data_IF_197382519206
#
_entry.id   IF_197382519206
#
_cell.length_a   1.000
_cell.length_b   1.000
_cell.length_c   1.000
_cell.angle_alpha   90.00
_cell.angle_beta   90.00
_cell.angle_gamma   90.00
#
_symmetry.space_group_name_H-M   'P 1'
#
loop_
_entity.id
_entity.type
_entity.pdbx_description
1 polymer ?
#
# COMPACT_ATOMS: atom_id res chain seq x y z
N UNK A 1 -5.00 42.74 60.39
CA UNK A 1 -3.89 43.62 59.73
C UNK A 1 -3.22 42.34 58.86
N UNK A 2 -3.52 42.17 57.35
CA UNK A 2 -3.86 41.45 56.36
C UNK A 2 -2.46 40.79 55.97
N UNK A 3 -2.12 39.54 55.76
CA UNK A 3 -0.92 38.86 55.35
C UNK A 3 -0.59 38.88 54.09
N UNK A 4 0.62 38.74 53.55
CA UNK A 4 0.99 39.10 51.85
C UNK A 4 0.86 37.67 51.64
N UNK A 5 -0.12 37.54 50.36
CA UNK A 5 0.07 35.70 49.07
C UNK A 5 1.36 35.77 49.12
N UNK A 6 1.48 34.70 49.02
CA UNK A 6 2.73 33.55 48.65
C UNK A 6 2.93 33.92 47.06
N UNK A 7 3.84 34.13 46.42
CA UNK A 7 4.74 34.27 45.03
C UNK A 7 4.90 32.76 44.39
N UNK A 8 4.61 31.71 45.27
CA UNK A 8 5.34 30.26 44.89
C UNK A 8 4.42 29.35 43.83
N UNK A 9 3.37 30.10 43.65
CA UNK A 9 2.36 29.59 42.43
C UNK A 9 2.63 29.50 40.76
N UNK A 10 3.55 30.55 40.68
CA UNK A 10 4.02 31.07 39.35
C UNK A 10 5.31 30.59 38.34
N UNK A 11 6.02 29.55 39.72
CA UNK A 11 7.36 28.85 38.81
C UNK A 11 6.73 27.38 38.55
N UNK A 12 5.55 27.25 38.44
CA UNK A 12 5.41 25.34 38.54
C UNK A 12 4.66 25.54 37.14
N UNK A 13 3.65 26.38 36.37
CA UNK A 13 3.16 26.29 35.50
C UNK A 13 4.15 26.83 33.82
N UNK A 14 5.51 27.39 34.38
CA UNK A 14 6.90 27.75 33.20
C UNK A 14 7.19 26.53 32.72
N UNK A 15 7.68 25.37 33.73
CA UNK A 15 7.93 24.08 33.60
C UNK A 15 7.47 23.04 32.97
N UNK A 16 5.62 23.21 32.73
CA UNK A 16 4.98 22.36 31.97
C UNK A 16 5.26 22.65 30.67
N UNK A 17 5.57 23.82 30.15
CA UNK A 17 5.33 24.64 28.81
C UNK A 17 6.78 24.20 27.92
N UNK A 18 7.49 23.03 28.02
CA UNK A 18 9.28 23.24 27.91
C UNK A 18 9.36 21.89 27.17
N UNK A 19 8.47 21.07 26.93
CA UNK A 19 8.34 19.43 26.55
C UNK A 19 7.34 19.00 25.36
N UNK A 20 6.99 19.53 24.72
CA UNK A 20 6.25 19.50 23.21
C UNK A 20 6.60 20.12 22.17
N UNK A 21 8.77 19.88 22.40
CA UNK A 21 8.89 19.79 21.14
C UNK A 21 8.74 18.58 20.22
N UNK A 22 7.43 18.27 19.30
CA UNK A 22 6.86 16.95 18.05
C UNK A 22 8.58 16.44 18.01
N UNK A 23 8.72 15.55 18.54
CA UNK A 23 9.62 14.75 18.60
C UNK A 23 9.08 13.68 17.52
N UNK A 24 9.33 14.34 16.07
CA UNK A 24 8.66 13.61 15.15
C UNK A 24 9.64 12.11 15.12
N UNK A 25 8.83 11.12 15.84
CA UNK A 25 9.08 9.74 15.55
C UNK A 25 9.04 8.71 14.91
N UNK A 26 9.54 8.22 14.63
CA UNK A 26 9.98 7.35 13.59
C UNK A 26 8.33 6.75 13.15
N UNK A 27 7.98 7.03 12.21
CA UNK A 27 6.39 6.06 11.88
C UNK A 27 6.57 4.94 11.13
N UNK A 28 6.18 4.09 12.47
CA UNK A 28 5.98 2.75 11.72
C UNK A 28 5.94 2.37 10.57
N UNK A 29 4.48 3.12 10.48
CA UNK A 29 3.68 2.68 9.23
C UNK A 29 3.78 3.13 7.95
N UNK A 30 4.93 3.97 7.67
CA UNK A 30 5.38 4.53 6.67
C UNK A 30 7.48 4.11 5.96
N UNK A 31 6.91 3.25 5.09
CA UNK A 31 8.44 2.60 4.76
C UNK A 31 8.83 2.55 3.22
N UNK A 32 9.97 2.71 3.37
CA UNK A 32 10.46 2.91 1.25
C UNK A 32 10.79 1.31 0.58
N UNK A 33 10.47 1.15 -0.76
CA UNK A 33 11.60 0.23 -1.63
C UNK A 33 12.50 0.77 -2.01
N UNK A 34 14.09 -0.05 -1.11
CA UNK A 34 15.58 0.48 -1.71
C UNK A 34 15.46 -0.77 -2.62
N UNK A 35 15.36 -0.19 -4.18
CA UNK A 35 16.10 -0.95 -5.73
C UNK A 35 17.24 -0.66 -5.52
N UNK A 36 17.50 -1.60 -6.04
CA UNK A 36 19.05 -1.54 -6.74
C UNK A 36 19.74 -2.05 -8.10
N UNK A 37 18.36 -1.84 -8.80
CA UNK A 37 18.71 -2.10 -10.52
C UNK A 37 19.32 -0.30 -11.11
N UNK A 38 20.07 -0.44 -10.52
CA UNK A 38 20.92 1.29 -10.86
C UNK A 38 22.81 1.20 -10.66
N UNK A 39 23.19 1.81 -11.24
CA UNK A 39 25.25 1.49 -11.09
C UNK A 39 25.48 2.83 -10.80
N UNK A 40 24.48 4.15 -10.35
CA UNK A 40 24.65 5.35 -9.88
C UNK A 40 24.80 5.42 -8.43
N UNK A 41 23.75 4.59 -8.02
CA UNK A 41 23.15 4.58 -6.16
C UNK A 41 24.28 5.50 -5.15
N UNK A 42 23.56 5.93 -3.83
CA UNK A 42 25.03 6.59 -3.20
C UNK A 42 25.24 5.24 -2.51
N UNK A 43 26.31 5.52 -1.43
CA UNK A 43 26.68 4.55 -0.43
C UNK A 43 26.08 4.07 0.15
N UNK A 44 25.33 2.95 0.77
CA UNK A 44 24.96 2.69 1.88
C UNK A 44 24.97 3.28 3.21
N UNK A 45 25.96 4.06 3.75
CA UNK A 45 25.82 4.94 4.78
C UNK A 45 25.52 6.61 4.66
N UNK A 46 25.29 6.61 3.57
CA UNK A 46 24.64 8.04 2.88
C UNK A 46 23.13 7.85 2.97
N UNK A 47 23.14 6.58 2.04
CA UNK A 47 21.15 6.22 1.99
C UNK A 47 20.97 6.23 4.06
N UNK A 48 21.60 5.28 4.70
CA UNK A 48 20.98 5.36 6.01
C UNK A 48 20.98 6.69 6.62
N UNK A 49 21.88 7.76 6.76
CA UNK A 49 21.94 9.17 7.19
C UNK A 49 20.76 9.47 6.65
N UNK A 50 20.19 9.57 5.29
CA UNK A 50 19.22 10.20 4.88
C UNK A 50 17.98 9.47 5.23
N UNK A 51 17.23 8.20 5.74
CA UNK A 51 16.72 7.48 6.17
C UNK A 51 16.26 8.17 7.33
N UNK A 52 17.59 7.89 8.64
CA UNK A 52 17.12 9.14 9.66
C UNK A 52 17.08 10.42 9.79
N UNK A 53 17.05 10.78 8.67
CA UNK A 53 16.23 12.26 8.86
C UNK A 53 15.22 12.44 8.41
N UNK A 54 14.56 11.43 7.95
CA UNK A 54 12.91 11.04 7.64
C UNK A 54 12.34 10.49 8.07
N UNK A 55 10.79 10.73 8.32
CA UNK A 55 9.90 9.69 8.87
C UNK A 55 9.61 8.75 8.42
N UNK A 56 10.87 7.96 7.62
CA UNK A 56 10.50 6.66 7.26
C UNK A 56 10.92 5.42 8.13
N UNK A 57 10.57 4.73 8.68
CA UNK A 57 10.78 3.64 9.58
C UNK A 57 10.97 2.38 9.20
N UNK A 58 10.36 1.77 7.79
CA UNK A 58 11.06 1.17 7.29
C UNK A 58 11.70 0.86 5.88
N UNK A 59 12.49 -0.15 5.41
CA UNK A 59 12.97 -0.21 4.46
C UNK A 59 12.83 -1.56 3.99
N UNK A 60 12.74 -1.93 2.58
CA UNK A 60 12.28 -2.70 2.11
C UNK A 60 13.15 -3.27 0.78
N UNK A 61 13.80 -4.23 1.00
CA UNK A 61 15.06 -4.75 0.06
C UNK A 61 14.52 -5.99 -0.87
N UNK A 62 14.49 -6.12 -1.91
CA UNK A 62 14.03 -7.00 -2.77
C UNK A 62 15.31 -8.39 -2.73
N UNK A 63 16.44 -7.78 -2.72
CA UNK A 63 17.46 -9.29 -2.59
C UNK A 63 17.97 -8.53 -0.53
N UNK A 64 19.55 -9.25 -0.24
CA UNK A 64 19.84 -9.20 0.75
C UNK A 64 20.79 -8.34 0.28
N UNK A 65 21.41 -6.62 0.80
CA UNK A 65 22.05 -5.84 0.47
C UNK A 65 23.52 -5.42 1.98
N UNK A 66 24.38 -6.86 2.31
CA UNK A 66 24.82 -6.42 3.36
C UNK A 66 25.30 -4.83 3.82
N UNK A 67 25.79 -4.13 2.50
CA UNK A 67 26.52 -2.47 3.22
C UNK A 67 25.09 -1.56 3.61
N UNK A 68 23.78 -2.03 3.03
CA UNK A 68 22.78 -1.75 3.52
C UNK A 68 21.91 -1.71 4.89
N UNK A 69 22.23 -3.18 5.10
CA UNK A 69 22.17 -4.10 6.55
C UNK A 69 22.96 -3.56 7.81
N UNK A 70 24.60 -3.43 7.63
CA UNK A 70 24.75 -3.02 8.34
C UNK A 70 25.34 -1.33 8.30
N UNK A 71 25.03 -0.58 7.63
CA UNK A 71 24.93 1.17 7.54
C UNK A 71 23.30 1.27 8.15
N UNK A 72 22.45 0.35 8.72
CA UNK A 72 21.55 0.66 9.64
C UNK A 72 21.40 0.15 10.85
N UNK A 73 23.04 -0.48 11.05
CA UNK A 73 22.86 -0.95 12.33
C UNK A 73 22.66 -0.32 13.81
N UNK A 74 21.59 -0.52 14.63
CA UNK A 74 21.49 0.41 15.56
C UNK A 74 20.72 1.81 15.53
N UNK A 75 19.96 2.01 14.23
CA UNK A 75 18.81 3.06 13.87
C UNK A 75 17.51 2.72 14.32
N UNK A 76 17.57 1.76 14.13
CA UNK A 76 15.93 1.08 15.03
C UNK A 76 15.04 1.50 13.63
N UNK A 77 15.34 1.27 12.37
CA UNK A 77 14.60 1.62 11.30
C UNK A 77 14.27 -0.25 10.96
N UNK A 78 13.32 -0.60 10.26
CA UNK A 78 12.67 -2.01 10.30
C UNK A 78 13.07 -2.20 9.08
N UNK A 79 13.92 -3.33 8.66
CA UNK A 79 14.49 -3.80 7.65
C UNK A 79 13.81 -5.73 6.99
N UNK A 80 13.17 -5.19 5.63
CA UNK A 80 12.47 -6.26 5.20
C UNK A 80 13.33 -6.49 4.12
N UNK A 81 13.52 -7.89 3.75
CA UNK A 81 14.63 -8.49 2.64
C UNK A 81 13.71 -9.33 2.25
N UNK A 82 13.97 -9.62 0.67
CA UNK A 82 13.52 -10.57 0.02
C UNK A 82 14.63 -11.86 -0.05
N UNK A 83 14.05 -12.91 -0.80
CA UNK A 83 14.33 -13.76 -1.66
C UNK A 83 14.41 -13.72 -3.28
N UNK A 84 15.76 -13.89 -4.22
CA UNK A 84 14.99 -13.89 -4.84
C UNK A 84 14.08 -14.97 -5.56
N UNK A 85 13.40 -15.32 -6.77
CA UNK A 85 12.71 -15.98 -7.55
C UNK A 85 13.36 -17.11 -7.73
N UNK A 86 14.79 -17.33 -8.03
CA UNK A 86 15.45 -18.06 -8.71
C UNK A 86 15.64 -18.84 -6.96
N UNK A 87 15.68 -18.43 -5.90
CA UNK A 87 15.58 -19.00 -4.26
C UNK A 87 14.79 -20.42 -3.93
N UNK A 88 13.76 -19.64 -4.67
CA UNK A 88 13.03 -20.65 -4.36
C UNK A 88 12.58 -22.01 -4.14
N UNK A 89 12.78 -22.49 -5.70
CA UNK A 89 13.28 -24.27 -5.74
C UNK A 89 13.87 -24.80 -4.32
N UNK A 90 15.15 -24.24 -4.37
CA UNK A 90 16.27 -24.20 -3.95
C UNK A 90 16.02 -24.85 -1.85
N UNK A 91 15.32 -23.52 -1.68
CA UNK A 91 14.63 -22.98 -0.36
C UNK A 91 13.36 -24.42 -0.09
N UNK A 92 12.55 -24.76 -1.03
CA UNK A 92 11.76 -25.57 -0.83
C UNK A 92 12.08 -27.02 -0.73
N UNK A 93 12.87 -27.24 -1.31
CA UNK A 93 13.39 -28.68 -1.24
C UNK A 93 14.15 -28.88 -0.21
N UNK A 94 14.96 -27.86 0.21
CA UNK A 94 16.25 -28.51 1.64
C UNK A 94 16.27 -27.06 2.49
N UNK A 95 15.74 -27.84 3.69
CA UNK A 95 15.41 -27.06 5.29
C UNK A 95 16.94 -26.50 5.25
N UNK A 96 17.99 -27.52 4.95
CA UNK A 96 19.33 -26.65 5.10
C UNK A 96 19.69 -25.97 4.33
N UNK A 97 19.26 -25.37 2.89
CA UNK A 97 19.40 -24.54 2.61
C UNK A 97 19.23 -23.15 2.95
N UNK A 98 17.76 -23.39 3.42
CA UNK A 98 17.14 -22.50 4.02
C UNK A 98 17.86 -22.02 5.59
N UNK A 99 18.47 -22.87 6.36
CA UNK A 99 18.98 -22.71 7.32
C UNK A 99 20.52 -21.53 7.28
N UNK A 100 20.97 -22.19 5.79
CA UNK A 100 22.42 -21.77 5.62
C UNK A 100 22.42 -20.54 5.11
N UNK A 101 20.58 -19.90 4.43
CA UNK A 101 20.26 -19.08 3.57
C UNK A 101 20.27 -17.72 5.27
N UNK A 102 19.96 -18.14 6.07
CA UNK A 102 18.91 -17.50 7.35
C UNK A 102 20.69 -17.12 8.22
N UNK A 103 21.63 -18.34 8.10
CA UNK A 103 22.69 -18.07 8.64
C UNK A 103 23.84 -17.11 7.89
N UNK A 104 23.46 -17.36 7.03
CA UNK A 104 24.21 -16.09 5.82
C UNK A 104 23.52 -14.76 5.55
N UNK A 105 22.62 -14.78 6.02
CA UNK A 105 21.59 -13.29 5.63
C UNK A 105 21.32 -12.52 6.78
N UNK A 106 20.77 -13.27 8.02
CA UNK A 106 19.89 -12.97 8.76
C UNK A 106 21.25 -12.79 10.24
N UNK A 107 21.41 -13.91 10.58
CA UNK A 107 22.26 -13.93 11.98
C UNK A 107 23.34 -13.31 11.88
N UNK A 108 24.23 -12.55 10.80
CA UNK A 108 25.37 -11.86 11.43
C UNK A 108 24.85 -10.48 11.46
N UNK A 109 23.60 -10.11 11.45
CA UNK A 109 23.15 -9.06 11.19
C UNK A 109 21.92 -8.72 12.83
N UNK A 110 21.41 -9.43 12.80
CA UNK A 110 20.49 -9.15 14.06
C UNK A 110 21.02 -9.73 15.41
N UNK A 111 20.46 -8.74 16.61
CA UNK A 111 19.83 -7.94 16.22
C UNK A 111 19.96 -6.42 16.40
N UNK A 112 21.22 -5.64 16.34
CA UNK A 112 21.80 -4.91 15.83
C UNK A 112 21.03 -4.57 14.86
N UNK A 113 20.92 -4.59 13.44
CA UNK A 113 20.14 -4.59 12.11
C UNK A 113 18.88 -5.03 12.50
N UNK A 114 17.49 -4.23 12.64
CA UNK A 114 16.05 -4.62 12.85
C UNK A 114 15.64 -5.01 12.12
N UNK A 115 15.96 -6.63 11.09
CA UNK A 115 15.51 -7.52 10.17
C UNK A 115 14.03 -8.01 10.76
N UNK A 116 12.97 -7.38 10.27
CA UNK A 116 11.44 -7.86 10.74
C UNK A 116 10.68 -8.64 9.47
N UNK A 117 10.96 -9.01 8.29
CA UNK A 117 10.32 -9.57 7.58
C UNK A 117 11.31 -10.41 6.54
N UNK A 118 11.06 -11.28 6.13
CA UNK A 118 11.79 -12.00 4.85
C UNK A 118 10.85 -12.42 4.25
N UNK A 119 10.83 -11.83 2.77
CA UNK A 119 9.83 -11.87 1.68
C UNK A 119 10.45 -13.00 0.78
N UNK A 120 9.37 -13.90 0.72
CA UNK A 120 10.15 -15.33 -0.53
C UNK A 120 9.45 -14.99 -1.70
N UNK A 121 10.49 -14.42 -2.63
CA UNK A 121 10.05 -13.81 -3.94
C UNK A 121 9.21 -12.87 -3.50
N UNK A 122 9.06 -12.39 -5.01
CA UNK A 122 8.27 -11.18 -5.34
C UNK A 122 7.62 -11.11 -6.60
N UNK A 123 5.97 -10.70 -6.27
CA UNK A 123 4.59 -11.01 -7.16
C UNK A 123 5.24 -12.78 -8.26
N UNK A 124 5.81 -13.59 -7.63
CA UNK A 124 5.45 -15.08 -7.89
C UNK A 124 4.37 -15.07 -8.57
N UNK A 125 2.98 -15.26 -8.18
CA UNK A 125 1.76 -15.91 -9.03
C UNK A 125 1.66 -15.07 -10.12
N UNK A 126 1.81 -13.77 -10.46
CA UNK A 126 2.22 -13.51 -11.74
C UNK A 126 2.70 -14.27 -13.28
N UNK A 127 3.99 -14.86 -12.42
CA UNK A 127 4.71 -15.52 -13.53
C UNK A 127 3.79 -16.35 -14.38
N UNK A 128 4.17 -17.33 -15.29
CA UNK A 128 3.74 -18.35 -15.82
C UNK A 128 4.36 -19.71 -15.27
N UNK A 129 5.02 -19.60 -14.39
CA UNK A 129 6.11 -21.10 -13.78
C UNK A 129 5.32 -21.42 -13.02
N UNK A 130 3.99 -22.24 -13.00
CA UNK A 130 3.48 -23.46 -12.09
C UNK A 130 4.17 -24.05 -11.07
N UNK A 131 5.18 -24.57 -11.46
CA UNK A 131 6.31 -24.96 -10.49
C UNK A 131 6.65 -24.26 -9.47
N UNK A 132 7.29 -22.74 -9.56
CA UNK A 132 7.74 -21.69 -9.12
C UNK A 132 6.18 -21.61 -8.13
N UNK A 133 5.40 -21.39 -8.53
CA UNK A 133 4.01 -20.65 -7.56
C UNK A 133 3.94 -22.16 -6.44
N UNK A 134 3.70 -23.51 -6.91
CA UNK A 134 3.55 -24.41 -5.73
C UNK A 134 4.69 -24.49 -4.91
N UNK A 135 5.93 -23.97 -5.19
CA UNK A 135 7.01 -24.54 -4.62
C UNK A 135 7.02 -23.35 -3.15
N UNK A 136 6.54 -22.13 -3.71
CA UNK A 136 6.44 -21.12 -2.70
C UNK A 136 5.98 -21.01 -1.15
N UNK A 137 4.87 -21.84 -1.20
CA UNK A 137 4.76 -22.44 0.31
C UNK A 137 5.45 -23.20 0.97
N UNK A 138 6.29 -24.00 0.08
CA UNK A 138 7.08 -24.82 1.21
C UNK A 138 8.20 -23.96 1.48
N UNK A 139 8.68 -23.31 0.42
CA UNK A 139 9.97 -22.52 0.26
C UNK A 139 10.04 -20.99 1.99
N UNK A 140 8.71 -20.62 1.99
CA UNK A 140 8.08 -20.12 3.22
C UNK A 140 8.51 -20.95 4.95
N UNK A 141 7.55 -22.23 4.68
CA UNK A 141 7.86 -22.81 5.86
C UNK A 141 8.66 -23.18 6.00
N UNK A 142 10.21 -23.56 5.24
CA UNK A 142 11.49 -24.33 5.18
C UNK A 142 12.08 -22.68 6.12
N UNK A 143 11.78 -21.60 5.47
CA UNK A 143 12.18 -20.39 6.48
C UNK A 143 11.81 -19.48 7.64
N UNK A 144 10.49 -20.21 7.60
CA UNK A 144 10.19 -19.96 8.96
C UNK A 144 10.69 -21.10 9.95
N UNK A 145 11.08 -22.23 9.48
CA UNK A 145 11.85 -23.48 10.45
C UNK A 145 12.91 -23.18 10.61
N UNK A 146 13.57 -22.78 9.78
CA UNK A 146 15.07 -22.25 9.67
C UNK A 146 14.89 -20.61 10.71
N UNK A 147 14.30 -20.03 10.94
CA UNK A 147 13.92 -19.09 12.01
C UNK A 147 13.42 -19.34 13.15
N UNK A 148 12.85 -20.28 13.07
CA UNK A 148 12.69 -21.19 14.98
C UNK A 148 13.83 -21.98 15.48
N UNK A 149 14.89 -22.24 14.59
CA UNK A 149 15.48 -23.25 14.62
C UNK A 149 16.99 -22.38 15.07
N UNK A 150 17.00 -21.04 14.56
CA UNK A 150 17.75 -20.08 15.12
C UNK A 150 17.67 -19.03 15.98
N UNK A 151 16.23 -19.50 17.06
CA UNK A 151 15.75 -18.64 17.88
C UNK A 151 15.41 -17.29 17.41
N UNK A 152 14.78 -17.34 16.25
CA UNK A 152 14.31 -15.66 15.37
C UNK A 152 13.35 -15.88 15.24
N UNK A 153 12.32 -17.31 15.58
CA UNK A 153 10.84 -17.03 15.14
C UNK A 153 10.27 -16.33 15.80
N UNK A 154 9.20 -15.61 15.63
CA UNK A 154 8.14 -14.66 16.08
C UNK A 154 8.50 -13.28 16.10
N UNK A 155 9.81 -13.32 16.21
CA UNK A 155 10.79 -11.78 15.99
C UNK A 155 11.34 -11.04 14.55
N UNK A 156 11.16 -12.30 13.57
CA UNK A 156 11.03 -12.52 12.08
C UNK A 156 10.00 -13.07 11.32
N UNK A 157 8.92 -12.32 10.80
CA UNK A 157 8.15 -12.84 10.30
C UNK A 157 8.44 -13.04 8.83
N UNK A 158 7.87 -14.31 8.06
CA UNK A 158 7.72 -14.83 7.18
C UNK A 158 6.90 -14.58 5.90
N UNK A 159 6.56 -13.63 4.78
CA UNK A 159 5.34 -13.18 4.23
C UNK A 159 6.17 -13.57 2.32
N UNK A 160 5.30 -13.32 1.47
CA UNK A 160 5.50 -13.34 0.40
C UNK A 160 4.83 -12.15 -0.47
N UNK A 161 4.92 -11.30 -1.79
CA UNK A 161 4.35 -9.93 -2.12
C UNK A 161 3.63 -10.46 -3.20
N UNK A 162 2.58 -10.24 -3.25
CA UNK A 162 0.90 -10.51 -4.38
C UNK A 162 1.50 -9.23 -5.23
N UNK A 163 0.77 -9.10 -6.49
CA UNK A 163 0.27 -8.05 -7.10
C UNK A 163 -1.15 -7.80 -7.19
N UNK A 164 -1.83 -6.87 -7.57
CA UNK A 164 -3.46 -6.65 -7.60
C UNK A 164 -4.23 -7.76 -8.45
N UNK A 165 -3.04 -8.10 -9.48
CA UNK A 165 -3.73 -9.32 -10.33
C UNK A 165 -3.85 -10.84 -9.89
N UNK A 166 -3.88 -11.18 -8.76
CA UNK A 166 -4.35 -11.87 -7.85
C UNK A 166 -6.02 -12.07 -7.59
N UNK A 167 -6.44 -11.09 -7.56
CA UNK A 167 -8.30 -10.63 -7.63
C UNK A 167 -8.38 -10.60 -9.03
N UNK A 168 -9.69 -11.75 -8.79
CA UNK A 168 -10.51 -11.85 -9.84
C UNK A 168 -11.70 -10.81 -9.77
N UNK A 169 -12.16 -10.51 -8.82
CA UNK A 169 -13.14 -9.83 -8.98
C UNK A 169 -12.50 -8.64 -7.77
N UNK A 170 -12.48 -7.55 -8.02
CA UNK A 170 -12.38 -6.13 -7.29
C UNK A 170 -13.12 -4.68 -7.15
N UNK A 171 -14.32 -4.93 -8.33
CA UNK A 171 -15.18 -3.81 -8.30
C UNK A 171 -16.47 -4.15 -8.83
N UNK A 172 -17.78 -3.76 -7.44
CA UNK A 172 -17.23 -2.44 -5.99
C UNK A 172 -16.06 -3.16 -5.25
N UNK A 173 -15.15 -2.94 -4.59
CA UNK A 173 -14.68 -3.49 -4.03
C UNK A 173 -15.10 -4.15 -2.70
N UNK A 174 -16.32 -4.35 -2.24
CA UNK A 174 -16.81 -5.24 -1.20
C UNK A 174 -17.24 -6.63 -2.04
N UNK A 175 -17.32 -6.69 -3.33
CA UNK A 175 -17.36 -8.07 -4.31
C UNK A 175 -15.69 -8.37 -4.17
N UNK A 176 -15.13 -7.97 -3.88
CA UNK A 176 -13.42 -8.07 -3.76
C UNK A 176 -13.23 -9.86 -3.88
N UNK A 177 -12.79 -10.49 -4.30
CA UNK A 177 -12.64 -12.24 -5.03
C UNK A 177 -11.29 -12.36 -5.21
N UNK A 178 -10.53 -13.35 -4.89
CA UNK A 178 -9.23 -13.73 -5.30
C UNK A 178 -9.74 -14.91 -6.14
N UNK A 179 -8.50 -14.42 -7.88
CA UNK A 179 -9.44 -15.35 -9.09
C UNK A 179 -8.99 -16.80 -8.64
N UNK A 180 -9.94 -17.66 -9.24
CA UNK A 180 -10.02 -18.96 -8.87
C UNK A 180 -8.92 -19.72 -9.02
N UNK A 181 -8.15 -19.33 -9.92
CA UNK A 181 -6.68 -19.80 -10.22
C UNK A 181 -5.99 -20.22 -9.77
N UNK A 182 -5.69 -19.01 -8.57
CA UNK A 182 -5.10 -19.00 -7.18
C UNK A 182 -5.30 -19.07 -5.99
N UNK A 183 -6.97 -19.92 -5.77
CA UNK A 183 -7.93 -19.89 -4.77
C UNK A 183 -7.17 -21.05 -3.92
N UNK A 184 -6.20 -22.12 -4.38
CA UNK A 184 -5.88 -22.92 -3.87
C UNK A 184 -4.57 -22.79 -2.97
N UNK A 185 -4.00 -22.12 -4.01
CA UNK A 185 -2.82 -21.52 -3.42
C UNK A 185 -2.64 -20.62 -2.52
N UNK A 186 -3.59 -19.33 -2.41
CA UNK A 186 -3.64 -18.33 -1.66
C UNK A 186 -3.98 -18.66 -0.22
N UNK A 187 -5.01 -19.83 -0.46
CA UNK A 187 -5.23 -20.65 1.33
C UNK A 187 -4.26 -20.77 1.54
N UNK A 188 -3.87 -21.67 1.36
CA UNK A 188 -2.00 -22.44 2.01
C UNK A 188 -1.29 -21.27 2.22
N UNK A 189 -1.37 -19.89 1.43
CA UNK A 189 -0.37 -19.47 1.79
C UNK A 189 -1.15 -18.11 3.12
N UNK A 190 -2.88 -17.90 3.24
CA UNK A 190 -3.21 -16.91 4.17
C UNK A 190 -3.16 -18.18 5.65
N UNK A 191 -3.57 -19.37 5.46
CA UNK A 191 -3.18 -20.67 6.79
C UNK A 191 -1.94 -19.96 7.42
N UNK A 192 -0.98 -20.57 6.21
CA UNK A 192 0.50 -20.23 6.88
C UNK A 192 0.51 -18.45 8.05
N UNK A 193 0.14 -17.89 6.73
CA UNK A 193 0.04 -15.75 7.65
C UNK A 193 -0.48 -16.26 8.43
N UNK A 194 -1.70 -16.68 8.90
CA UNK A 194 -2.36 -16.94 10.38
C UNK A 194 -2.10 -17.29 11.48
N UNK A 195 -1.38 -18.56 10.83
CA UNK A 195 -0.49 -19.49 11.83
C UNK A 195 0.90 -18.54 12.49
N UNK A 196 1.04 -18.35 11.36
CA UNK A 196 2.71 -17.49 11.97
C UNK A 196 2.31 -16.15 12.60
N UNK A 197 1.34 -15.50 12.57
CA UNK A 197 0.77 -13.60 12.47
C UNK A 197 1.84 -13.19 11.93
N UNK A 198 1.71 -13.39 10.39
CA UNK A 198 2.49 -12.97 9.42
C UNK A 198 1.43 -12.14 8.24
N UNK A 199 1.85 -10.65 7.85
CA UNK A 199 1.00 -10.02 6.78
C UNK A 199 0.79 -10.79 5.74
N UNK A 200 -0.17 -10.37 5.08
CA UNK A 200 -0.55 -10.36 3.27
C UNK A 200 0.01 -9.46 2.98
N UNK A 201 0.82 -9.74 2.08
CA UNK A 201 1.99 -8.47 1.37
C UNK A 201 1.16 -8.09 -0.03
N UNK A 202 0.57 -6.57 -0.34
CA UNK A 202 0.34 -6.74 -1.84
C UNK A 202 0.79 -5.27 -2.38
N UNK A 203 0.87 -5.37 -3.73
CA UNK A 203 1.07 -3.99 -4.44
C UNK A 203 -0.18 -2.97 -4.99
N UNK A 204 -0.73 -2.94 -4.04
CA UNK A 204 -1.74 -1.64 -5.20
C UNK A 204 -1.07 -0.57 -5.65
N UNK A 205 -1.41 -0.57 -6.82
CA UNK A 205 -1.29 1.21 -7.72
C UNK A 205 -2.16 1.65 -8.00
N UNK A 206 -2.25 2.86 -7.81
CA UNK A 206 -3.54 3.67 -8.44
C UNK A 206 -3.14 4.42 -9.64
N UNK A 207 -1.50 4.59 -10.11
CA UNK A 207 -1.17 5.07 -11.30
C UNK A 207 -1.51 3.73 -12.53
N UNK A 208 -1.67 2.53 -12.40
CA UNK A 208 -1.76 1.96 -13.12
C UNK A 208 -3.47 1.36 -13.95
N UNK A 209 -4.37 1.90 -12.31
CA UNK A 209 -5.42 1.85 -12.65
C UNK A 209 -5.71 2.65 -13.51
N UNK A 210 -4.92 4.14 -13.06
CA UNK A 210 -5.62 5.42 -14.11
C UNK A 210 -4.88 4.93 -16.06
N UNK A 211 -3.78 4.75 -15.31
CA UNK A 211 -3.72 4.29 -17.13
C UNK A 211 -4.56 3.93 -17.69
N UNK A 212 -5.26 2.85 -17.47
CA UNK A 212 -6.02 2.24 -17.46
C UNK A 212 -7.66 2.92 -17.74
N UNK A 213 -7.49 4.07 -17.61
CA UNK A 213 -8.75 5.13 -17.41
C UNK A 213 -8.60 6.02 -17.22
N UNK A 214 -8.01 7.23 -18.47
CA UNK A 214 -6.64 8.50 -18.27
C UNK A 214 -8.38 9.75 -17.98
N UNK A 215 -9.17 9.71 -17.71
CA UNK A 215 -10.36 10.75 -17.28
C UNK A 215 -9.76 11.77 -16.22
N UNK A 216 -10.06 12.85 -15.73
CA UNK A 216 -9.77 13.98 -15.01
C UNK A 216 -10.34 13.36 -13.68
N UNK A 217 -11.60 12.73 -13.57
CA UNK A 217 -12.05 12.21 -12.33
C UNK A 217 -11.56 11.38 -11.99
N UNK A 218 -11.02 10.32 -12.62
CA UNK A 218 -10.37 9.14 -12.00
C UNK A 218 -8.67 9.74 -11.81
N UNK A 219 -8.54 10.37 -12.95
CA UNK A 219 -7.03 11.06 -11.14
C UNK A 219 -6.93 11.84 -10.48
N UNK A 220 -8.41 12.78 -10.03
CA UNK A 220 -8.48 12.84 -8.67
C UNK A 220 -9.04 11.80 -7.86
N UNK A 221 -9.52 11.03 -8.00
CA UNK A 221 -10.02 9.75 -7.39
C UNK A 221 -8.65 8.70 -7.08
N UNK A 222 -7.30 8.62 -8.05
CA UNK A 222 -6.51 8.11 -7.93
C UNK A 222 -5.32 9.07 -6.90
N UNK A 223 -5.22 10.62 -6.92
CA UNK A 223 -4.21 10.99 -6.32
C UNK A 223 -4.69 11.58 -5.16
N UNK A 224 -6.21 10.87 -4.74
CA UNK A 224 -6.62 11.58 -3.15
C UNK A 224 -7.05 13.06 -3.42
N UNK A 225 -7.34 13.71 -4.27
CA UNK A 225 -8.10 14.88 -4.70
C UNK A 225 -9.57 15.59 -4.39
N UNK A 226 -10.12 16.33 -4.34
CA UNK A 226 -11.53 16.14 -4.50
C UNK A 226 -11.96 15.87 -5.38
N UNK A 227 -12.56 14.95 -5.29
CA UNK A 227 -13.48 14.13 -6.06
C UNK A 227 -15.19 13.93 -5.57
N UNK A 228 -16.21 13.48 -6.53
CA UNK A 228 -17.31 13.00 -6.35
C UNK A 228 -17.25 11.55 -5.04
N UNK A 229 -16.40 10.72 -5.29
CA UNK A 229 -16.33 9.82 -4.62
C UNK A 229 -17.09 8.34 -5.48
N UNK A 230 -16.68 7.36 -5.12
CA UNK A 230 -17.46 5.77 -5.90
C UNK A 230 -18.17 5.21 -4.83
N UNK A 231 -19.59 4.92 -4.66
CA UNK A 231 -20.12 4.16 -4.20
C UNK A 231 -20.17 2.50 -4.40
N UNK A 232 -19.40 2.15 -3.48
CA UNK A 232 -19.91 0.50 -3.54
C UNK A 232 -21.46 0.20 -3.61
N UNK A 233 -21.60 -0.35 -4.59
CA UNK A 233 -23.02 -1.03 -5.23
C UNK A 233 -23.28 -2.22 -4.19
N UNK A 234 -22.42 -2.77 -3.22
CA UNK A 234 -22.82 -4.08 -2.67
C UNK A 234 -23.31 -3.05 -0.55
N UNK A 235 -22.27 -2.82 -0.54
CA UNK A 235 -22.06 -1.75 0.67
C UNK A 235 -22.84 -0.48 0.83
N UNK A 236 -22.82 0.40 0.02
CA UNK A 236 -23.31 2.10 -0.24
C UNK A 236 -22.03 3.06 0.27
N UNK A 237 -20.74 2.34 1.05
CA UNK A 237 -19.47 2.48 1.42
C UNK A 237 -19.24 3.49 0.26
N UNK A 238 -18.91 4.78 0.66
CA UNK A 238 -18.63 5.73 -0.44
C UNK A 238 -16.81 5.48 -0.26
N UNK A 239 -16.13 5.23 -1.62
CA UNK A 239 -14.67 5.39 -1.66
C UNK A 239 -14.29 6.64 -1.65
N UNK A 240 -13.03 7.63 -1.55
CA UNK A 240 -12.83 9.00 -2.07
C UNK A 240 -11.73 8.91 -2.55
N UNK A 241 -10.78 7.65 -2.52
CA UNK A 241 -9.16 7.84 -2.88
C UNK A 241 -9.71 6.05 -3.65
N UNK A 242 -8.95 5.98 -5.07
CA UNK A 242 -8.75 4.26 -5.15
C UNK A 242 -7.52 3.58 -4.38
N UNK A 243 -7.24 4.02 -3.46
CA UNK A 243 -5.77 3.29 -2.62
C UNK A 243 -6.63 2.76 -1.78
N UNK A 244 -7.83 3.26 -1.13
CA UNK A 244 -8.40 3.10 0.02
C UNK A 244 -9.62 1.21 -1.14
N UNK A 245 -10.04 2.01 -2.14
CA UNK A 245 -10.98 1.06 -3.01
C UNK A 245 -9.76 -0.44 -3.32
N UNK A 246 -8.40 -0.31 -3.27
CA UNK A 246 -7.69 -1.46 -4.27
C UNK A 246 -7.72 -2.14 -2.26
N UNK A 247 -7.33 -1.63 -1.16
CA UNK A 247 -6.61 -2.39 -0.01
C UNK A 247 -8.11 -2.51 0.42
N UNK A 248 -9.32 -2.48 0.66
CA UNK A 248 -10.37 -2.62 0.34
C UNK A 248 -11.44 -4.05 -0.32
N UNK A 249 -10.66 -3.87 -1.64
CA UNK A 249 -10.89 -5.13 -2.28
C UNK A 249 -10.15 -6.12 -1.92
N UNK A 250 -9.11 -6.28 -1.09
CA UNK A 250 -8.40 -7.34 -1.11
C UNK A 250 -8.67 -7.38 0.56
N UNK A 251 -9.19 -6.66 1.41
CA UNK A 251 -9.44 -6.77 2.45
C UNK A 251 -11.12 -8.02 2.07
N UNK A 252 -11.68 -7.99 1.56
CA UNK A 252 -12.67 -8.15 1.08
C UNK A 252 -12.73 -9.79 0.80
N UNK A 253 -11.51 -9.74 -0.27
CA UNK A 253 -11.15 -11.44 -0.77
C UNK A 253 -10.45 -12.24 0.52
N UNK A 254 -9.55 -11.66 1.86
CA UNK A 254 -9.57 -12.49 2.81
C UNK A 254 -10.85 -12.49 3.62
N UNK A 255 -11.71 -11.98 3.71
CA UNK A 255 -12.64 -12.17 4.49
C UNK A 255 -13.55 -13.27 4.07
N UNK A 256 -13.91 -13.10 2.66
CA UNK A 256 -14.44 -14.18 1.75
C UNK A 256 -13.52 -15.70 1.95
N UNK A 257 -12.26 -15.56 1.75
CA UNK A 257 -11.89 -17.07 2.63
C UNK A 257 -11.48 -17.11 3.85
N UNK A 258 -12.48 -16.12 4.65
CA UNK A 258 -12.64 -16.67 6.08
C UNK A 258 -11.20 -16.25 7.20
N UNK A 259 -10.41 -15.30 6.29
CA UNK A 259 -9.02 -14.92 6.95
C UNK A 259 -9.07 -13.56 7.61
N UNK A 260 -10.45 -13.13 7.97
CA UNK A 260 -10.59 -11.66 8.54
C UNK A 260 -9.55 -11.18 9.29
N UNK A 261 -8.35 -11.81 10.27
CA UNK A 261 -8.08 -11.32 11.30
C UNK A 261 -6.18 -11.13 9.95
N UNK A 262 -6.24 -11.98 9.13
CA UNK A 262 -4.65 -11.38 8.33
C UNK A 262 -4.40 -9.92 8.29
N UNK A 263 -3.30 -9.83 8.40
CA UNK A 263 -2.80 -8.19 8.42
C UNK A 263 -2.56 -7.46 7.21
N UNK A 264 -2.98 -6.54 6.24
CA UNK A 264 -2.59 -6.33 5.06
C UNK A 264 -1.71 -5.28 5.32
N UNK A 265 -0.41 -5.39 4.37
CA UNK A 265 0.72 -4.68 4.46
C UNK A 265 1.05 -4.11 2.94
N UNK A 266 0.87 -2.92 2.46
CA UNK A 266 1.24 -2.41 1.21
C UNK A 266 2.72 -2.73 0.64
N UNK A 267 3.20 -3.51 0.31
CA UNK A 267 4.59 -3.76 -0.22
C UNK A 267 4.87 -2.72 -0.90
N UNK A 268 4.44 -2.16 -2.09
CA UNK A 268 4.85 -1.40 -3.12
C UNK A 268 3.26 -0.72 -3.19
N UNK A 269 3.58 0.39 -3.45
CA UNK A 269 2.89 1.65 -3.72
C UNK A 269 3.69 2.87 -4.34
N UNK A 270 3.29 3.88 -5.36
CA UNK A 270 4.07 4.92 -6.39
C UNK A 270 3.55 5.21 -7.19
N UNK A 271 4.02 6.79 -7.48
CA UNK A 271 3.80 7.32 -9.23
C UNK A 271 4.80 7.60 -9.92
N UNK A 272 5.15 7.42 -11.09
CA UNK A 272 6.37 7.49 -11.30
C UNK A 272 5.94 9.33 -12.17
N UNK A 273 7.39 10.10 -11.92
CA UNK A 273 7.42 11.75 -11.84
C UNK A 273 7.78 12.08 -13.97
N UNK A 274 8.03 10.48 -14.87
CA UNK A 274 8.11 11.22 -15.64
C UNK A 274 8.06 9.32 -16.72
N UNK A 275 7.69 9.11 -17.63
CA UNK A 275 6.87 8.50 -18.73
C UNK A 275 7.56 8.42 -19.65
N UNK A 276 6.92 7.27 -20.62
CA UNK A 276 7.22 7.95 -22.24
C UNK A 276 5.80 7.99 -23.06
N UNK A 277 5.99 8.23 -23.65
CA UNK A 277 4.72 9.05 -24.47
C UNK A 277 3.11 8.72 -24.45
N UNK A 278 2.92 7.44 -24.06
CA UNK A 278 1.82 6.68 -23.97
C UNK A 278 1.43 6.39 -22.29
N UNK A 279 2.56 7.05 -21.45
CA UNK A 279 2.20 6.29 -20.08
C UNK A 279 1.70 8.00 -19.00
N UNK A 280 0.56 8.21 -19.60
CA UNK A 280 -0.36 9.32 -19.47
C UNK A 280 -0.26 9.65 -17.87
N UNK A 281 -0.12 10.73 -17.37
CA UNK A 281 -0.07 11.53 -15.74
C UNK A 281 1.07 11.10 -15.37
N UNK A 282 2.58 10.37 -15.90
CA UNK A 282 3.60 10.48 -15.35
C UNK A 282 4.31 11.99 -15.44
N UNK A 283 4.20 12.34 -14.39
CA UNK A 283 4.40 13.87 -14.07
C UNK A 283 4.97 14.09 -12.92
N UNK A 284 5.77 14.97 -12.49
CA UNK A 284 6.44 15.64 -11.32
C UNK A 284 5.03 15.98 -10.64
N UNK A 285 4.16 16.53 -10.79
CA UNK A 285 2.96 16.85 -10.18
C UNK A 285 2.45 16.67 -9.39
N UNK A 286 2.03 15.09 -10.92
CA UNK A 286 0.57 14.08 -10.28
C UNK A 286 1.81 12.83 -9.14
N UNK A 287 3.10 12.55 -9.47
CA UNK A 287 4.35 12.05 -8.83
C UNK A 287 4.15 12.33 -6.56
N UNK A 288 3.78 13.89 -6.65
CA UNK A 288 4.29 15.15 -5.57
C UNK A 288 3.25 14.49 -5.28
N UNK A 289 1.81 14.71 -5.81
CA UNK A 289 0.41 14.70 -5.45
C UNK A 289 -0.01 13.45 -4.76
N UNK A 290 0.56 12.30 -5.36
CA UNK A 290 0.12 11.02 -5.57
C UNK A 290 0.92 10.50 -4.13
N UNK A 291 2.29 10.79 -3.92
CA UNK A 291 3.31 10.14 -2.39
C UNK A 291 3.09 11.11 -1.53
N UNK A 292 2.82 12.51 -1.50
CA UNK A 292 2.31 13.55 -0.57
C UNK A 292 0.69 13.66 -0.10
N UNK A 293 -0.18 13.13 -0.91
CA UNK A 293 -1.37 12.95 -0.48
C UNK A 293 -1.04 11.38 0.25
N UNK A 294 -1.03 10.08 -0.06
CA UNK A 294 -0.31 9.26 0.62
C UNK A 294 0.18 9.23 2.07
N UNK A 295 1.08 9.94 1.86
CA UNK A 295 1.65 10.29 2.90
C UNK A 295 0.86 10.94 4.55
N UNK A 296 -0.15 11.76 3.93
CA UNK A 296 -0.83 12.69 4.26
C UNK A 296 -1.98 12.01 5.25
N UNK A 297 -2.24 10.52 4.33
CA UNK A 297 -3.67 9.61 4.36
C UNK A 297 -2.80 8.93 5.52
N UNK A 298 -2.02 8.23 5.18
CA UNK A 298 -1.36 7.66 6.52
C UNK A 298 -1.35 8.23 7.67
N UNK A 299 -0.50 9.28 8.06
CA UNK A 299 -0.60 10.58 8.67
C UNK A 299 -1.89 10.27 9.79
N UNK A 300 -3.08 10.79 8.83
CA UNK A 300 -4.54 10.81 9.07
C UNK A 300 -5.14 9.76 10.34
N UNK A 301 -4.25 8.72 10.45
CA UNK A 301 -4.70 7.39 11.07
C UNK A 301 -6.32 7.22 11.01
N UNK A 302 -6.85 7.89 9.46
CA UNK A 302 -7.91 6.97 9.23
C UNK A 302 -8.59 5.51 8.85
N UNK A 303 -7.48 4.94 8.43
CA UNK A 303 -7.25 3.67 7.88
C UNK A 303 -8.19 3.83 6.53
N UNK A 304 -8.69 2.48 6.60
CA UNK A 304 -9.82 2.74 4.83
C UNK A 304 -10.93 2.40 5.62
N UNK A 305 -12.16 2.56 4.68
CA UNK A 305 -13.72 2.19 5.17
C UNK A 305 -14.12 0.93 5.91
N UNK A 306 -13.13 -0.12 5.30
CA UNK A 306 -13.56 -1.50 5.90
C UNK A 306 -12.11 -1.92 6.96
N UNK A 307 -11.22 -1.21 7.32
CA UNK A 307 -9.96 -0.91 8.18
C UNK A 307 -9.68 0.08 8.60
N UNK A 308 -11.06 0.95 9.24
CA UNK A 308 -11.04 2.55 10.25
C UNK A 308 -9.96 2.77 11.38
N UNK A 309 -9.05 3.76 11.52
CA UNK A 309 -9.09 3.74 12.99
C UNK A 309 -6.94 3.50 12.95
N UNK A 310 -6.92 3.18 12.05
CA UNK A 310 -5.27 2.48 11.74
C UNK A 310 -4.67 2.51 10.66
N UNK A 311 -3.37 3.30 10.79
CA UNK A 311 -2.78 2.96 9.26
C UNK A 311 -2.04 2.14 8.86
N UNK A 312 -2.34 1.65 7.23
CA UNK A 312 -1.93 0.31 7.10
C UNK A 312 -0.61 0.74 6.46
N UNK A 313 0.24 -0.17 7.28
CA UNK A 313 1.78 -0.59 6.68
C UNK A 313 2.16 -0.48 5.17
N UNK A 314 2.96 1.08 4.87
CA UNK A 314 2.62 1.30 3.15
C UNK A 314 4.43 1.29 3.03
N UNK A 315 4.75 0.57 1.99
CA UNK A 315 6.19 1.27 1.64
C UNK A 315 6.10 1.47 0.32
N UNK A 316 6.73 3.11 0.24
CA UNK A 316 6.69 3.75 -0.97
C UNK A 316 7.27 3.27 -1.71
N UNK A 317 7.32 3.12 -3.16
CA UNK A 317 7.90 2.86 -4.34
C UNK A 317 8.68 4.49 -5.46
N UNK A 318 9.34 4.49 -5.02
CA UNK A 318 10.95 3.68 -4.64
C UNK A 318 11.51 4.97 -3.82
N UNK A 319 12.92 4.72 -3.37
CA UNK A 319 13.72 5.21 -2.54
C UNK A 319 14.31 6.54 -3.60
N UNK A 320 15.13 5.69 -4.25
CA UNK A 320 15.97 6.27 -5.87
C UNK A 320 15.06 6.24 -7.22
N UNK A 321 15.55 6.53 -8.59
CA UNK A 321 15.42 6.09 -9.60
C UNK A 321 16.40 4.99 -9.63
N UNK A 322 15.48 3.73 -10.56
CA UNK A 322 16.67 3.15 -10.80
C UNK A 322 16.81 3.33 -12.44
N UNK A 323 17.83 3.32 -13.06
CA UNK A 323 17.93 3.88 -14.64
C UNK A 323 18.17 2.64 -14.97
N UNK A 324 18.72 1.64 -14.42
CA UNK A 324 19.02 0.15 -15.06
C UNK A 324 17.78 -0.45 -15.46
N UNK A 325 16.77 -0.16 -14.71
CA UNK A 325 15.13 -1.01 -15.26
C UNK A 325 14.60 -1.04 -16.65
N UNK A 326 14.62 -2.25 -16.61
CA UNK A 326 13.92 -2.71 -18.24
C UNK A 326 12.62 -2.66 -18.17
N UNK A 327 12.02 -2.14 -19.20
CA UNK A 327 10.32 -2.46 -19.53
C UNK A 327 10.01 -0.81 -20.20
N UNK A 328 8.74 -0.20 -19.52
CA UNK A 328 8.15 0.74 -19.82
C UNK A 328 8.48 2.55 -19.41
N UNK A 329 8.89 3.22 -20.33
CA UNK A 329 9.72 4.15 -19.75
C UNK A 329 9.32 4.87 -18.10
N UNK A 330 8.52 4.80 -17.79
CA UNK A 330 8.13 5.01 -16.56
C UNK A 330 9.33 4.49 -15.36
N UNK A 331 9.59 3.17 -15.41
CA UNK A 331 10.16 2.29 -14.80
C UNK A 331 11.39 3.24 -13.89
N UNK A 332 11.96 3.70 -14.75
CA UNK A 332 13.29 4.64 -14.37
C UNK A 332 13.21 5.80 -13.25
N UNK A 333 11.84 5.94 -13.39
CA UNK A 333 11.53 7.32 -12.65
C UNK A 333 10.51 7.48 -11.13
N UNK A 334 10.77 6.32 -10.62
CA UNK A 334 9.41 5.98 -9.45
C UNK A 334 10.46 6.61 -8.07
N UNK A 335 11.50 7.31 -8.30
CA UNK A 335 12.65 8.17 -6.62
C UNK A 335 11.23 8.59 -6.53
N UNK A 336 11.25 9.01 -5.24
CA UNK A 336 11.44 10.23 -4.34
C UNK A 336 12.58 11.35 -4.12
N UNK A 337 13.88 10.39 -3.70
CA UNK A 337 15.01 11.11 -3.65
C UNK A 337 16.00 11.30 -5.28
N UNK A 338 16.90 11.96 -5.36
CA UNK A 338 17.65 11.45 -6.49
C UNK A 338 18.89 10.99 -5.29
N UNK A 339 19.84 10.72 -6.77
CA UNK A 339 21.19 9.76 -5.77
C UNK A 339 22.28 10.71 -5.44
N UNK A 340 22.26 12.16 -5.32
CA UNK A 340 22.65 13.66 -4.47
C UNK A 340 21.80 13.69 -3.42
N UNK A 341 20.99 12.09 -3.14
CA UNK A 341 20.13 12.87 -1.53
C UNK A 341 19.47 13.73 -1.59
N UNK A 342 19.30 14.75 -2.72
CA UNK A 342 17.87 15.73 -2.44
C UNK A 342 16.95 15.59 -2.89
N UNK A 343 15.73 15.72 -2.53
CA UNK A 343 13.99 15.53 -2.23
C UNK A 343 13.75 15.76 -4.51
N UNK A 344 13.10 15.03 -5.25
CA UNK A 344 12.69 14.99 -6.53
C UNK A 344 11.71 15.82 -6.05
N UNK A 345 11.04 15.65 -5.12
CA UNK A 345 9.63 16.46 -5.26
C UNK A 345 9.81 16.85 -3.59
N UNK A 346 8.91 17.43 -2.52
CA UNK A 346 8.67 17.76 -1.19
C UNK A 346 7.30 16.86 -1.05
N UNK A 347 7.39 15.84 -0.15
CA UNK A 347 6.28 14.87 0.03
C UNK A 347 5.98 15.02 1.38
N UNK A 348 7.15 15.86 2.78
CA UNK A 348 6.65 16.37 3.97
C UNK A 348 7.16 14.78 4.61
N UNK A 349 8.56 14.40 4.23
CA UNK A 349 8.87 13.39 5.16
C UNK A 349 9.86 13.78 5.90
N UNK A 350 10.39 14.84 5.61
CA UNK A 350 11.59 15.23 6.55
C UNK A 350 11.07 15.77 7.81
N UNK A 351 12.42 15.85 8.81
CA UNK A 351 11.63 15.40 10.06
C UNK A 351 12.30 17.24 11.01
N UNK A 352 12.82 17.45 10.24
CA UNK A 352 13.58 19.29 10.27
C UNK A 352 12.17 20.64 9.76
N UNK A 353 11.11 20.17 9.00
CA UNK A 353 10.12 20.98 9.01
C UNK A 353 8.52 20.81 8.88
N UNK A 354 8.13 21.27 9.91
CA UNK A 354 6.65 21.48 9.83
C UNK A 354 6.34 22.91 10.65
N UNK A 355 6.00 23.73 9.39
CA UNK A 355 4.97 24.31 9.71
C UNK A 355 3.41 23.93 10.02
N UNK A 356 2.47 25.12 10.41
CA UNK A 356 1.19 23.89 10.99
C UNK A 356 0.81 23.04 9.90
N UNK A 357 -0.02 21.92 10.06
CA UNK A 357 0.02 21.27 9.15
C UNK A 357 -1.64 21.95 8.52
N UNK A 358 -1.72 21.66 6.89
CA UNK A 358 -2.49 21.93 6.58
C UNK A 358 -3.90 20.83 6.79
N UNK A 359 -4.79 21.11 7.10
CA UNK A 359 -5.56 19.92 7.81
C UNK A 359 -6.64 19.57 6.88
N UNK A 360 -6.65 18.13 6.75
CA UNK A 360 -7.25 17.39 5.55
C UNK A 360 -8.43 17.67 6.06
N UNK A 361 -9.56 18.12 4.90
CA UNK A 361 -10.77 17.86 5.42
C UNK A 361 -11.22 16.74 5.85
N UNK A 362 -11.81 16.84 6.98
CA UNK A 362 -12.74 15.66 7.51
C UNK A 362 -13.40 15.00 7.16
N UNK A 363 -14.14 13.89 7.02
CA UNK A 363 -15.18 13.20 6.39
C UNK A 363 -16.59 14.03 6.90
N UNK A 364 -17.52 15.17 6.86
CA UNK A 364 -18.77 14.89 7.32
C UNK A 364 -19.33 13.55 7.66
N UNK A 365 -19.36 13.69 8.67
CA UNK A 365 -20.57 12.45 9.48
C UNK A 365 -21.94 12.40 8.72
N UNK A 366 -22.52 11.79 8.45
CA UNK A 366 -23.89 12.18 7.80
C UNK A 366 -24.46 11.85 9.05
N UNK A 367 -25.63 12.77 8.79
CA UNK A 367 -27.31 12.54 10.01
C UNK A 367 -27.53 11.30 9.94
N UNK A 368 -28.23 11.11 11.07
CA UNK A 368 -28.57 9.66 10.80
C UNK A 368 -30.38 9.97 9.73
N UNK A 369 -29.96 8.40 8.99
CA UNK A 369 -31.65 9.37 8.28
C UNK A 369 -32.63 9.22 9.15
N UNK A 370 -33.72 10.23 8.91
CA UNK A 370 -35.19 10.27 9.49
C UNK A 370 -35.96 8.94 8.43
N UNK A 371 -37.02 7.94 9.75
CA UNK A 371 -37.79 7.22 8.84
C UNK A 371 -38.88 7.90 8.03
N UNK A 372 -39.46 6.96 7.33
CA UNK A 372 -40.68 7.00 6.50
C UNK A 372 -42.15 7.85 6.96
N UNK A 373 -42.53 8.75 6.01
CA UNK A 373 -43.30 9.51 6.34
C UNK A 373 -44.70 8.60 5.48
N UNK A 374 -45.70 8.20 6.29
CA UNK A 374 -46.61 7.89 5.67
C UNK A 374 -48.06 8.74 4.74
N UNK A 375 -48.48 8.52 3.80
CA UNK A 375 -49.66 9.13 3.23
C UNK A 375 -49.39 8.75 1.55
N UNK A 376 -49.91 8.44 0.71
CA UNK A 376 -51.65 7.87 0.69
C UNK A 376 -52.49 8.66 -0.07
N UNK A 377 -52.59 7.93 -1.24
CA UNK A 377 -53.88 8.05 -2.72
C UNK A 377 -54.43 9.50 -2.89
N UNK A 378 -55.04 9.48 -4.20
CA UNK A 378 -55.42 8.69 -5.38
C UNK A 378 -55.77 9.59 -6.48
N UNK A 379 -56.20 8.96 -7.51
CA UNK A 379 -56.99 9.29 -8.82
C UNK A 379 -56.15 9.93 -10.45
N UNK A 380 -56.30 8.77 -11.18
CA UNK A 380 -56.43 9.63 -12.49
C UNK A 380 -57.99 9.83 -13.05
N UNK A 381 -58.15 10.10 -14.68
CA UNK A 381 -57.62 10.89 -15.70
C UNK A 381 -58.58 11.82 -16.81
N UNK A 382 -57.88 12.27 -17.51
CA UNK A 382 -58.46 12.58 -18.99
C UNK A 382 -57.84 12.60 -20.32
N UNK A 383 -58.24 11.60 -20.94
CA UNK A 383 -57.60 11.38 -22.14
C UNK A 383 -57.35 12.45 -23.21
N UNK A 384 -56.64 12.79 -24.07
CA UNK A 384 -57.01 13.14 -25.79
C UNK A 384 -55.94 12.52 -26.94
N UNK A 385 -56.28 12.17 -27.71
CA UNK A 385 -55.68 11.20 -28.67
C UNK A 385 -55.49 11.81 -29.88
N UNK A 386 -54.22 11.58 -30.87
CA UNK A 386 -54.50 11.68 -32.14
C UNK A 386 -53.23 10.42 -32.65
N UNK A 387 -53.55 9.77 -33.50
CA UNK A 387 -53.09 8.99 -34.25
C UNK A 387 -52.14 9.26 -35.97
N UNK A 388 -51.54 8.55 -36.35
CA UNK A 388 -51.03 8.52 -37.84
C UNK A 388 -49.78 7.16 -37.60
N UNK A 389 -49.88 6.45 -37.65
CA UNK A 389 -49.07 5.44 -38.57
C UNK A 389 -47.50 5.39 -39.19
N UNK A 390 -46.93 4.63 -39.54
CA UNK A 390 -45.72 3.63 -38.53
C UNK A 390 -44.63 3.91 -39.31
N UNK A 391 -43.18 3.81 -38.71
CA UNK A 391 -42.01 3.47 -38.90
C UNK A 391 -41.58 2.09 -38.01
N UNK A 392 -40.77 0.99 -38.60
CA UNK A 392 -40.41 0.10 -37.83
C UNK A 392 -39.29 0.78 -37.36
N UNK A 393 -39.13 0.24 -36.06
CA UNK A 393 -37.83 0.27 -35.41
C UNK A 393 -37.43 -0.90 -34.41
N UNK A 394 -36.63 -1.92 -34.47
CA UNK A 394 -36.48 -3.16 -33.63
C UNK A 394 -36.07 -2.38 -32.06
N UNK A 395 -36.06 -3.53 -30.78
CA UNK A 395 -36.46 -3.22 -30.02
C UNK A 395 -35.01 -2.64 -29.21
N UNK A 396 -35.14 -2.16 -28.37
CA UNK A 396 -33.98 -1.26 -27.50
C UNK A 396 -33.66 -2.32 -26.90
N UNK A 397 -32.00 -3.07 -27.65
CA UNK A 397 -31.25 -2.99 -25.69
C UNK A 397 -30.37 -2.18 -25.05
N UNK A 398 -31.10 -1.90 -24.08
CA UNK A 398 -30.43 -1.54 -23.17
C UNK A 398 -29.32 -2.26 -22.71
N UNK A 399 -28.22 -1.43 -23.63
CA UNK A 399 -26.71 -2.29 -22.74
C UNK A 399 -26.72 -1.59 -21.95
N UNK A 400 -26.45 -1.98 -20.58
CA UNK A 400 -25.85 -1.60 -19.37
C UNK A 400 -24.49 -0.80 -20.09
N UNK A 401 -24.73 0.59 -19.98
CA UNK A 401 -23.18 1.52 -20.05
C UNK A 401 -22.42 0.88 -18.67
N UNK A 402 -21.52 -0.23 -19.21
CA UNK A 402 -20.36 -0.14 -18.55
C UNK A 402 -19.22 1.21 -18.61
N UNK A 403 -19.73 1.83 -17.30
CA UNK A 403 -18.46 3.29 -17.83
C UNK A 403 -17.92 2.60 -17.31
N UNK A 404 -16.57 2.92 -18.06
CA UNK A 404 -15.23 2.18 -17.83
C UNK A 404 -14.48 2.85 -16.91
N UNK A 405 -15.11 2.11 -14.99
CA UNK A 405 -14.34 2.82 -14.55
C UNK A 405 -12.85 2.21 -14.18
N UNK A 406 -12.14 2.84 -13.71
CA UNK A 406 -10.45 2.13 -13.78
C UNK A 406 -10.83 1.32 -12.77
N UNK A 407 -10.24 0.11 -13.26
CA UNK A 407 -9.80 -1.06 -12.85
C UNK A 407 -9.19 -1.16 -11.23
N UNK A 408 -9.70 -1.26 -10.16
CA UNK A 408 -9.21 -1.64 -8.67
C UNK A 408 -8.42 -2.59 -8.96
N UNK A 409 -8.35 -4.13 -9.83
CA UNK A 409 -6.93 -4.75 -9.46
C UNK A 409 -6.20 -4.18 -10.77
N UNK A 410 -5.89 -3.19 -11.02
CA UNK A 410 -4.84 -2.78 -12.13
C UNK A 410 -3.51 -3.14 -11.24
N UNK A 411 -2.72 -3.68 -12.09
CA UNK A 411 -1.27 -3.87 -11.83
C UNK A 411 -0.10 -3.61 -12.71
N UNK A 412 1.44 -3.49 -12.07
CA UNK A 412 2.25 -2.74 -12.33
C UNK A 412 2.72 -3.68 -14.20
N UNK A 413 2.10 -5.05 -14.01
CA UNK A 413 2.78 -5.75 -14.96
C UNK A 413 1.26 -6.63 -15.73
N UNK A 414 0.06 -5.65 -15.80
CA UNK A 414 -1.00 -5.91 -16.69
C UNK A 414 -1.34 -6.11 -18.25
N UNK A 415 0.07 -5.79 -18.50
CA UNK A 415 0.30 -5.21 -19.87
C UNK A 415 1.73 -5.76 -20.45
N UNK A 416 2.33 -7.11 -20.42
CA UNK A 416 3.13 -7.15 -21.59
C UNK A 416 3.10 -8.53 -21.80
#
# INVERSE_FOLDING_TARGET
MASPPSTTTTSFFLLLLLNTAAVVRSQSYIGVNYGVTADNLPPPSATAKLLQSTSIGKVRMYGVDAGIIKALANTGIGITIGTSNSDIPALAADLNFAKGWISSNVSPYYPASKIIIINVGNEVLYYPDENLKTQLLPAMQNLQNALEAASLGGKIKVSTVHPMSVLGQSEPPSAGRFDPKYEALLKGFLEFNKATASPFMINPYPYFAYQSDPRPDTLAFCLFEPNAGRPDSGTNVKYMNMFDAQVDAVRSALNAMTFPDVEIVVAETGWPYKGGDTEHGATIENAKAYNGNLVAHLRSMVGTPLMPGKSIDTYLFALYDEDLKPGAGSERYFGIYKTDLTSIYDIGLSKTGQGPLATAPAPALSPPADAPTTGGATTLPTNSSTTTTPTTTPPNSTIPQYSPTARVNASKNAGV
#
